data_IF_504658813802
#
_entry.id   IF_504658813802
#
_cell.length_a   1.000
_cell.length_b   1.000
_cell.length_c   1.000
_cell.angle_alpha   90.00
_cell.angle_beta   90.00
_cell.angle_gamma   90.00
#
_symmetry.space_group_name_H-M   'P 1'
#
loop_
_entity.id
_entity.type
_entity.pdbx_description
1 polymer ?
#
# COMPACT_ATOMS: atom_id res chain seq x y z
N UNK A 1 -2.92 20.30 -2.58
CA UNK A 1 -3.83 20.57 -1.11
C UNK A 1 -4.42 19.75 -1.46
N UNK A 2 -4.74 18.78 0.18
CA UNK A 2 -5.87 17.98 0.24
C UNK A 2 -6.81 18.00 1.40
N UNK A 3 -8.23 17.73 1.17
CA UNK A 3 -9.45 18.01 1.63
C UNK A 3 -9.53 16.52 2.56
N UNK A 4 -9.83 16.72 3.66
CA UNK A 4 -10.51 14.84 3.86
C UNK A 4 -11.71 15.34 4.63
N UNK A 5 -12.76 14.92 3.94
CA UNK A 5 -13.97 15.24 4.52
C UNK A 5 -14.56 13.70 5.12
N UNK A 6 -15.20 14.52 5.98
CA UNK A 6 -15.02 13.25 7.41
C UNK A 6 -16.76 13.83 7.56
N UNK A 7 -18.04 12.07 8.02
CA UNK A 7 -19.08 12.60 7.95
C UNK A 7 -19.35 12.56 9.35
N UNK A 8 -19.78 13.23 9.99
CA UNK A 8 -20.74 13.52 11.37
C UNK A 8 -21.38 11.98 11.45
N UNK A 9 -21.63 11.53 12.66
CA UNK A 9 -20.45 12.47 13.99
C UNK A 9 -19.60 11.44 14.53
N UNK A 10 -19.35 10.75 13.48
CA UNK A 10 -18.47 9.61 13.73
C UNK A 10 -16.94 9.44 13.04
N UNK A 11 -16.78 10.50 12.11
CA UNK A 11 -15.62 10.53 10.98
C UNK A 11 -15.20 9.47 10.46
N UNK A 12 -14.06 9.33 9.93
CA UNK A 12 -13.58 8.27 8.99
C UNK A 12 -13.14 7.17 10.35
N UNK A 13 -13.99 5.97 10.35
CA UNK A 13 -13.66 4.91 10.91
C UNK A 13 -12.30 4.69 11.39
N UNK A 14 -10.97 4.53 11.04
CA UNK A 14 -9.26 4.44 11.27
C UNK A 14 -9.62 5.56 12.50
N UNK A 15 -10.29 6.22 12.95
CA UNK A 15 -9.77 7.21 13.69
C UNK A 15 -10.09 6.06 15.49
N UNK A 16 -11.13 5.33 14.83
CA UNK A 16 -11.09 3.96 16.22
C UNK A 16 -10.50 3.24 16.37
N UNK A 17 -9.66 2.79 14.96
CA UNK A 17 -8.79 1.24 14.69
C UNK A 17 -7.74 1.38 16.12
N UNK A 18 -8.34 1.46 17.14
CA UNK A 18 -7.34 1.14 18.39
C UNK A 18 -7.33 -0.11 19.46
N UNK A 19 -6.21 -0.60 19.67
CA UNK A 19 -4.69 -0.10 20.21
C UNK A 19 -3.93 -0.08 18.69
N UNK A 20 -2.99 0.40 18.48
CA UNK A 20 -2.34 1.28 19.74
C UNK A 20 -2.68 2.62 19.28
N UNK A 21 -2.83 3.40 20.22
CA UNK A 21 -2.58 5.23 20.63
C UNK A 21 -1.47 5.71 20.62
N UNK A 22 -1.45 7.10 20.93
CA UNK A 22 -0.70 8.24 21.08
C UNK A 22 -1.77 9.34 21.79
N UNK A 23 -1.51 9.29 23.38
CA UNK A 23 -2.16 9.93 24.31
C UNK A 23 -3.83 9.87 23.19
N UNK A 24 -4.41 9.05 23.13
CA UNK A 24 -5.45 8.83 22.46
C UNK A 24 -5.94 9.05 21.35
N UNK A 25 -4.96 9.63 20.69
CA UNK A 25 -5.50 9.27 19.11
C UNK A 25 -4.47 7.94 18.68
N UNK A 26 -5.97 7.95 17.39
CA UNK A 26 -5.42 6.66 16.74
C UNK A 26 -3.76 6.37 15.59
N UNK A 27 -2.88 6.11 15.83
CA UNK A 27 -1.89 5.77 15.53
C UNK A 27 -2.19 5.68 14.11
N UNK A 28 -2.96 4.60 13.58
CA UNK A 28 -3.36 4.17 12.09
C UNK A 28 -4.00 5.22 11.45
N UNK A 29 -4.61 6.04 12.42
CA UNK A 29 -5.25 6.94 11.57
C UNK A 29 -4.04 8.42 11.20
N UNK A 30 -3.42 8.21 12.17
CA UNK A 30 -2.26 9.55 11.84
C UNK A 30 -1.30 9.00 10.95
N UNK A 31 -1.11 7.63 10.81
CA UNK A 31 -0.17 7.02 9.88
C UNK A 31 -0.85 7.24 8.47
N UNK A 32 -2.00 7.03 8.22
CA UNK A 32 -2.82 7.54 6.63
C UNK A 32 -2.83 8.66 6.40
N UNK A 33 -3.06 9.79 7.39
CA UNK A 33 -3.67 11.27 7.26
C UNK A 33 -2.96 12.40 7.34
N UNK A 34 -1.65 12.13 7.70
CA UNK A 34 -0.32 13.14 7.47
C UNK A 34 -0.93 14.00 6.09
N UNK A 35 -0.39 15.44 6.32
CA UNK A 35 -0.35 16.29 5.08
C UNK A 35 -2.15 16.56 4.60
N UNK A 36 -3.35 15.90 5.41
CA UNK A 36 -4.72 16.76 5.08
C UNK A 36 -4.89 17.85 5.76
N UNK A 37 -5.93 18.37 5.10
CA UNK A 37 -6.74 19.50 5.97
C UNK A 37 -8.13 18.75 6.53
N UNK A 38 -9.03 18.36 7.97
CA UNK A 38 -9.42 18.01 8.26
C UNK A 38 -10.84 18.83 8.12
N UNK A 39 -12.10 18.04 7.89
CA UNK A 39 -13.46 18.81 7.44
C UNK A 39 -14.42 18.07 7.82
N UNK A 40 -15.04 18.36 9.23
CA UNK A 40 -16.42 17.58 9.56
C UNK A 40 -17.71 18.05 9.20
N UNK A 41 -18.10 17.50 8.24
CA UNK A 41 -19.61 17.44 7.31
C UNK A 41 -20.74 16.79 7.93
N UNK A 42 -21.52 16.36 8.30
CA UNK A 42 -23.21 15.90 8.41
C UNK A 42 -23.52 15.69 6.88
N UNK A 43 -23.56 14.58 5.69
CA UNK A 43 -23.92 13.92 5.01
C UNK A 43 -25.24 13.96 4.90
N UNK A 44 -26.51 14.11 6.06
CA UNK A 44 -27.83 13.72 6.45
C UNK A 44 -28.54 15.45 6.17
N UNK A 45 -27.74 16.76 6.19
CA UNK A 45 -28.34 17.67 6.33
C UNK A 45 -28.33 18.13 5.15
N UNK A 46 -29.45 18.80 5.02
CA UNK A 46 -29.43 19.68 3.58
C UNK A 46 -28.72 20.95 3.50
N UNK A 47 -28.09 21.27 4.42
CA UNK A 47 -26.91 22.66 4.19
C UNK A 47 -25.77 21.98 4.07
N UNK A 48 -25.39 20.83 5.32
CA UNK A 48 -24.10 20.08 5.00
C UNK A 48 -24.14 19.55 3.61
N UNK A 49 -24.92 18.93 3.02
CA UNK A 49 -24.85 18.48 1.48
C UNK A 49 -24.41 19.64 0.77
N UNK A 50 -25.40 20.58 0.54
CA UNK A 50 -24.92 21.85 -0.21
C UNK A 50 -23.42 22.26 0.23
N UNK A 51 -23.11 22.47 1.09
CA UNK A 51 -21.48 22.75 1.55
C UNK A 51 -20.51 21.50 0.80
N UNK A 52 -20.57 20.34 1.38
CA UNK A 52 -20.11 19.15 0.35
C UNK A 52 -20.31 19.26 -1.14
N UNK A 53 -21.33 19.27 -1.64
CA UNK A 53 -21.35 19.39 -3.17
C UNK A 53 -20.87 21.35 -3.67
N UNK A 54 -20.63 22.12 -3.10
CA UNK A 54 -19.65 23.16 -3.50
C UNK A 54 -18.41 23.14 -3.12
N UNK A 55 -17.68 22.73 -1.96
CA UNK A 55 -16.54 22.00 -2.00
C UNK A 55 -16.13 21.28 -3.02
N UNK A 56 -16.95 20.31 -3.22
CA UNK A 56 -16.67 18.84 -4.91
C UNK A 56 -16.44 20.33 -5.96
N UNK A 57 -17.44 21.49 -6.18
CA UNK A 57 -17.31 22.07 -7.53
C UNK A 57 -16.15 22.87 -7.27
N UNK A 58 -15.39 22.98 -6.12
CA UNK A 58 -14.62 23.79 -6.45
C UNK A 58 -12.87 23.02 -6.25
N UNK A 59 -13.00 21.76 -5.88
CA UNK A 59 -11.95 21.03 -6.17
C UNK A 59 -11.43 20.24 -7.47
N UNK A 60 -10.24 20.09 -8.14
CA UNK A 60 -9.58 19.32 -9.31
C UNK A 60 -10.05 17.90 -9.42
N UNK A 61 -9.77 17.02 -8.14
CA UNK A 61 -10.16 16.03 -8.30
C UNK A 61 -10.88 15.35 -6.84
N UNK A 62 -12.25 14.91 -7.51
CA UNK A 62 -12.74 14.27 -5.77
C UNK A 62 -12.34 12.21 -5.82
N UNK A 63 -12.32 12.33 -4.83
CA UNK A 63 -11.63 11.18 -4.32
C UNK A 63 -12.45 10.31 -3.40
N UNK A 64 -13.62 9.05 -3.65
CA UNK A 64 -14.30 8.57 -2.97
C UNK A 64 -14.04 6.81 -3.14
N UNK A 65 -13.98 6.54 -1.49
CA UNK A 65 -13.86 4.51 -1.81
C UNK A 65 -15.32 4.40 -1.31
N UNK A 66 -16.37 4.50 -1.67
CA UNK A 66 -17.53 3.85 -0.92
C UNK A 66 -18.12 2.88 -1.48
N UNK A 67 -18.92 2.37 -1.16
CA UNK A 67 -19.68 1.23 -1.67
C UNK A 67 -20.30 1.82 -3.40
N UNK A 68 -20.69 1.42 -4.00
CA UNK A 68 -20.46 1.42 -5.46
C UNK A 68 -22.34 2.05 -5.21
N UNK A 69 -22.78 3.58 -5.43
CA UNK A 69 -24.00 3.88 -5.52
C UNK A 69 -23.83 4.99 -4.13
N UNK A 70 -23.11 5.03 -3.45
CA UNK A 70 -23.29 5.67 -2.22
C UNK A 70 -23.68 6.99 -2.19
N UNK A 71 -22.04 7.54 -3.65
CA UNK A 71 -22.23 8.90 -3.79
C UNK A 71 -23.99 9.45 -4.04
N UNK A 72 -23.71 8.51 -5.39
CA UNK A 72 -25.30 8.53 -6.54
C UNK A 72 -26.63 9.01 -5.51
N UNK A 73 -26.56 8.15 -4.05
CA UNK A 73 -27.58 8.42 -3.23
C UNK A 73 -27.77 9.54 -2.95
N UNK A 74 -26.25 10.60 -2.34
CA UNK A 74 -26.85 11.78 -2.31
C UNK A 74 -26.70 12.98 -3.37
N UNK A 75 -26.90 12.69 -4.54
CA UNK A 75 -26.68 13.31 -5.81
C UNK A 75 -25.60 13.66 -6.25
N UNK A 76 -24.41 13.29 -5.54
CA UNK A 76 -23.05 13.76 -5.94
C UNK A 76 -21.99 12.39 -6.68
N UNK A 77 -22.83 11.76 -7.56
CA UNK A 77 -22.27 10.68 -8.39
C UNK A 77 -21.94 11.59 -9.66
N UNK A 78 -21.04 10.77 -10.34
CA UNK A 78 -20.24 10.97 -11.43
C UNK A 78 -20.69 12.03 -12.42
N UNK A 79 -22.09 11.41 -13.22
CA UNK A 79 -22.80 11.48 -13.78
C UNK A 79 -23.69 13.13 -13.40
N UNK A 80 -23.58 13.00 -12.85
CA UNK A 80 -24.38 14.56 -11.99
C UNK A 80 -23.42 15.48 -12.13
N UNK A 81 -21.99 15.34 -11.11
CA UNK A 81 -20.95 16.24 -11.13
C UNK A 81 -20.32 16.50 -12.05
N UNK A 82 -20.55 15.70 -13.27
CA UNK A 82 -19.47 16.10 -14.91
C UNK A 82 -20.81 16.83 -15.58
N UNK A 83 -21.84 16.78 -15.60
CA UNK A 83 -22.39 18.02 -15.75
C UNK A 83 -22.79 19.43 -15.44
N UNK A 84 -22.00 19.52 -14.40
CA UNK A 84 -21.74 21.18 -13.78
C UNK A 84 -20.07 21.24 -13.61
N UNK A 85 -19.67 20.34 -13.49
CA UNK A 85 -17.97 20.51 -13.47
C UNK A 85 -17.53 19.50 -14.79
N UNK A 86 -17.23 19.25 -16.44
CA UNK A 86 -16.85 19.00 -16.92
C UNK A 86 -15.39 18.44 -16.78
N UNK A 87 -14.68 19.73 -16.25
CA UNK A 87 -13.29 18.87 -15.71
C UNK A 87 -12.84 18.42 -14.67
N UNK A 88 -13.71 18.33 -13.72
CA UNK A 88 -14.00 17.18 -12.53
C UNK A 88 -13.49 15.93 -12.82
N UNK A 89 -11.59 15.10 -12.40
CA UNK A 89 -11.59 13.83 -12.39
C UNK A 89 -12.33 13.55 -10.84
N UNK A 90 -13.16 12.29 -11.20
CA UNK A 90 -13.60 11.91 -10.08
C UNK A 90 -13.14 10.54 -9.97
N UNK A 91 -12.34 9.90 -9.25
CA UNK A 91 -11.77 8.46 -8.99
C UNK A 91 -12.59 8.02 -7.62
N UNK A 92 -13.13 6.89 -8.24
CA UNK A 92 -14.02 5.51 -7.22
C UNK A 92 -13.19 4.33 -7.18
N UNK A 93 -12.99 4.47 -5.93
CA UNK A 93 -11.84 3.25 -5.15
C UNK A 93 -12.64 1.96 -4.55
N UNK A 94 -13.00 0.90 -5.27
CA UNK A 94 -14.19 0.02 -4.42
C UNK A 94 -13.62 -1.80 -4.50
N UNK A 95 -14.05 -2.35 -3.73
CA UNK A 95 -13.50 -3.67 -3.90
C UNK A 95 -13.32 -4.46 -4.61
N UNK A 96 -14.34 -4.51 -5.68
CA UNK A 96 -14.26 -4.99 -7.51
C UNK A 96 -14.38 -4.39 -8.25
N UNK A 97 -14.13 -3.15 -8.25
CA UNK A 97 -14.41 -2.30 -9.59
C UNK A 97 -16.06 -1.53 -9.92
N UNK A 98 -16.32 -0.64 -10.42
CA UNK A 98 -17.72 -0.39 -10.56
C UNK A 98 -18.65 -1.27 -12.06
N UNK A 99 -18.03 -2.28 -12.33
CA UNK A 99 -18.49 -2.89 -13.50
C UNK A 99 -18.65 -4.73 -12.94
N UNK A 100 -19.27 -5.32 -13.66
CA UNK A 100 -18.91 -6.64 -13.28
C UNK A 100 -19.68 -7.19 -12.53
N UNK A 101 -19.71 -8.44 -12.42
CA UNK A 101 -20.84 -9.59 -11.27
C UNK A 101 -20.65 -9.07 -9.85
N UNK A 102 -19.64 -8.67 -9.41
CA UNK A 102 -19.21 -8.13 -8.06
C UNK A 102 -18.80 -7.11 -7.51
N UNK A 103 -19.60 -6.20 -8.50
CA UNK A 103 -20.02 -4.37 -8.19
C UNK A 103 -20.29 -3.79 -7.30
N UNK A 104 -21.14 -4.90 -6.78
CA UNK A 104 -22.02 -3.97 -5.39
C UNK A 104 -21.49 -4.84 -4.45
N UNK A 105 -20.63 -5.63 -4.45
CA UNK A 105 -19.87 -6.43 -2.99
C UNK A 105 -19.28 -5.22 -2.25
N UNK A 106 -19.52 -5.50 -0.85
CA UNK A 106 -18.03 -4.93 -0.28
C UNK A 106 -17.14 -5.69 0.05
N UNK A 107 -15.97 -4.44 -0.35
CA UNK A 107 -14.47 -4.97 0.14
C UNK A 107 -13.43 -4.79 1.15
N UNK A 108 -12.56 -5.53 1.55
CA UNK A 108 -12.01 -5.11 2.18
C UNK A 108 -10.71 -5.87 1.79
N UNK A 109 -9.30 -5.84 2.50
CA UNK A 109 -8.03 -6.20 1.43
C UNK A 109 -8.03 -7.50 2.04
N UNK A 110 -8.14 -7.87 3.47
CA UNK A 110 -8.26 -9.70 3.24
C UNK A 110 -8.97 -10.25 2.34
N UNK A 111 -10.31 -10.03 2.11
CA UNK A 111 -11.21 -10.61 1.29
C UNK A 111 -10.91 -10.39 -0.57
N UNK A 112 -10.31 -9.34 -0.58
CA UNK A 112 -9.80 -9.12 -1.52
C UNK A 112 -8.06 -10.01 -2.33
N UNK A 113 -7.15 -10.22 -0.90
CA UNK A 113 -6.32 -10.72 -1.16
C UNK A 113 -7.09 -12.74 -1.15
N UNK A 114 -8.09 -12.76 -0.52
CA UNK A 114 -8.30 -14.48 -0.62
C UNK A 114 -8.75 -14.35 -2.23
N UNK A 115 -9.55 -13.58 -2.80
CA UNK A 115 -10.19 -13.76 -4.09
C UNK A 115 -8.90 -13.66 -5.44
N UNK A 116 -8.36 -12.65 -5.02
CA UNK A 116 -7.11 -12.08 -6.04
C UNK A 116 -6.60 -13.40 -6.60
N UNK A 117 -6.50 -14.91 -5.61
CA UNK A 117 -5.16 -16.27 -5.40
C UNK A 117 -4.24 -15.66 -4.64
N UNK A 118 -3.55 -14.26 -4.25
CA UNK A 118 -2.52 -14.04 -3.06
C UNK A 118 -2.30 -15.13 -2.54
N UNK A 119 -3.78 -15.28 -1.81
CA UNK A 119 -3.98 -15.74 -0.41
C UNK A 119 -3.31 -17.80 -1.05
N UNK A 120 -3.36 -18.23 -2.07
CA UNK A 120 -3.37 -19.44 -2.30
C UNK A 120 -1.39 -19.70 -2.88
N UNK A 121 -1.05 -18.45 -2.98
CA UNK A 121 0.14 -18.73 -3.41
C UNK A 121 1.22 -18.30 -2.16
N UNK A 122 0.65 -17.26 -1.04
CA UNK A 122 1.71 -17.17 -0.08
C UNK A 122 1.54 -18.33 1.61
N UNK A 123 2.84 -18.53 1.99
CA UNK A 123 2.79 -19.21 2.72
C UNK A 123 4.13 -20.19 2.61
N UNK A 124 4.24 -20.92 4.01
CA UNK A 124 4.94 -22.02 3.43
C UNK A 124 5.28 -23.10 2.40
N UNK A 125 6.46 -23.54 1.97
CA UNK A 125 6.11 -24.92 1.17
C UNK A 125 5.21 -25.88 1.25
N UNK A 126 4.76 -26.58 1.02
CA UNK A 126 3.78 -28.15 1.22
C UNK A 126 4.78 -28.66 1.71
N UNK A 127 5.17 -29.44 2.78
CA UNK A 127 5.54 -31.11 2.70
C UNK A 127 4.99 -32.40 2.15
N UNK A 128 5.65 -33.45 1.79
CA UNK A 128 5.01 -34.65 0.98
C UNK A 128 4.05 -35.20 2.36
N UNK A 129 4.43 -34.94 3.58
CA UNK A 129 3.32 -35.56 4.73
C UNK A 129 2.87 -34.43 5.51
N UNK A 130 2.55 -33.17 4.95
CA UNK A 130 2.00 -32.57 5.95
C UNK A 130 0.51 -32.12 5.55
N UNK A 131 -0.63 -32.11 5.91
CA UNK A 131 -2.40 -31.37 5.98
C UNK A 131 -1.87 -30.51 5.28
N UNK A 132 -2.80 -30.10 4.31
CA UNK A 132 -2.94 -29.05 3.74
C UNK A 132 -3.34 -27.59 4.70
N UNK A 133 -1.61 -26.55 5.11
CA UNK A 133 -1.89 -25.90 6.20
C UNK A 133 -2.66 -24.78 5.52
N UNK A 134 -4.21 -23.88 6.73
CA UNK A 134 -4.90 -22.74 5.67
C UNK A 134 -4.12 -22.39 5.22
N UNK A 135 -4.63 -21.33 4.30
CA UNK A 135 -3.93 -20.45 3.50
C UNK A 135 -3.45 -19.11 4.66
N UNK A 136 -2.55 -18.55 4.20
CA UNK A 136 -2.14 -17.81 4.84
C UNK A 136 -2.33 -15.96 3.93
N UNK A 137 -2.54 -14.86 4.29
CA UNK A 137 -2.42 -13.89 3.75
C UNK A 137 -1.10 -12.90 3.85
N UNK A 138 -0.84 -12.17 2.67
CA UNK A 138 0.09 -11.33 3.06
C UNK A 138 0.45 -10.30 4.31
N UNK A 139 1.15 -9.91 5.02
CA UNK A 139 1.09 -9.33 6.48
C UNK A 139 0.73 -8.29 5.94
N UNK A 140 1.31 -7.47 5.27
CA UNK A 140 0.55 -5.99 5.12
C UNK A 140 -0.38 -6.12 3.95
N UNK A 141 -1.48 -4.64 4.11
CA UNK A 141 -2.54 -4.81 3.37
C UNK A 141 -2.42 -4.33 2.09
N UNK A 142 -1.80 -5.37 1.20
CA UNK A 142 -0.96 -5.20 -0.11
C UNK A 142 -2.27 -4.11 -1.24
N UNK A 143 -3.57 -4.87 -1.23
CA UNK A 143 -4.87 -4.84 -2.03
C UNK A 143 -4.80 -3.08 -1.49
N UNK A 144 -5.15 -2.81 -0.75
CA UNK A 144 -5.52 -1.33 -0.06
C UNK A 144 -4.16 -0.51 -0.13
N UNK A 145 -3.33 -0.89 -0.22
CA UNK A 145 -1.76 0.33 -0.42
C UNK A 145 -2.31 0.06 -2.61
N UNK A 146 -2.23 -1.06 -2.73
CA UNK A 146 -1.88 -1.30 -4.38
C UNK A 146 -2.78 -0.02 -4.76
N UNK A 147 -3.88 -0.48 -4.37
CA UNK A 147 -5.14 0.46 -5.14
C UNK A 147 -5.23 1.43 -5.06
N UNK A 148 -4.67 2.21 -3.62
CA UNK A 148 -4.52 3.46 -4.14
C UNK A 148 -3.22 4.25 -4.49
N UNK A 149 -2.20 3.10 -5.10
CA UNK A 149 -1.44 3.68 -5.67
C UNK A 149 -1.85 3.76 -6.93
N UNK A 150 -2.32 2.81 -7.73
CA UNK A 150 -3.36 2.60 -9.14
C UNK A 150 -4.18 3.78 -9.26
N UNK A 151 -4.87 3.92 -7.95
CA UNK A 151 -5.92 5.47 -8.12
C UNK A 151 -4.85 6.60 -8.21
N UNK A 152 -4.01 6.91 -7.79
CA UNK A 152 -2.79 7.90 -7.80
C UNK A 152 -2.55 7.93 -9.49
N UNK A 153 -1.75 6.69 -9.64
CA UNK A 153 -1.69 6.64 -11.08
C UNK A 153 -2.73 6.99 -12.09
N UNK A 154 -4.18 6.63 -11.62
CA UNK A 154 -4.72 7.22 -13.03
C UNK A 154 -5.50 8.70 -12.41
N UNK A 155 -5.30 9.05 -11.86
CA UNK A 155 -5.96 10.76 -11.24
C UNK A 155 -4.78 11.56 -11.96
N UNK A 156 -3.19 10.93 -12.45
CA UNK A 156 -2.13 11.72 -13.02
C UNK A 156 -2.66 11.38 -14.47
N UNK A 157 -3.11 10.32 -14.62
CA UNK A 157 -3.26 9.89 -16.11
C UNK A 157 -4.83 10.83 -16.73
N UNK A 158 -5.42 10.82 -16.19
CA UNK A 158 -6.49 11.62 -16.57
C UNK A 158 -6.25 12.96 -16.34
N UNK A 159 -5.60 13.84 -15.40
CA UNK A 159 -4.88 15.13 -15.41
C UNK A 159 -4.29 15.07 -16.48
N UNK A 160 -3.13 14.51 -17.03
CA UNK A 160 -2.77 14.25 -18.32
C UNK A 160 -3.62 14.69 -19.62
N UNK A 161 -4.76 14.02 -19.04
CA UNK A 161 -5.99 14.11 -20.38
C UNK A 161 -6.33 15.56 -20.34
N UNK A 162 -6.38 16.03 -19.18
CA UNK A 162 -7.60 17.10 -18.70
C UNK A 162 -6.75 18.23 -19.00
N UNK A 163 -4.86 18.43 -19.08
CA UNK A 163 -4.43 19.33 -19.43
C UNK A 163 -4.54 19.40 -21.05
N UNK A 164 -4.94 18.46 -21.93
CA UNK A 164 -4.76 18.32 -23.55
C UNK A 164 -5.97 18.48 -23.96
N UNK A 165 -7.40 18.50 -23.25
CA UNK A 165 -8.24 18.58 -23.37
C UNK A 165 -9.24 19.73 -23.11
N UNK A 166 -8.78 19.96 -21.70
CA UNK A 166 -9.55 20.82 -20.46
C UNK A 166 -11.12 19.98 -20.07
N UNK A 167 -10.91 18.04 -20.46
CA UNK A 167 -12.13 17.53 -19.77
C UNK A 167 -11.32 16.61 -18.84
N UNK A 168 -12.27 16.59 -17.32
CA UNK A 168 -12.13 15.44 -16.63
C UNK A 168 -12.49 14.12 -16.78
N UNK A 169 -12.57 13.20 -16.20
CA UNK A 169 -13.27 11.96 -16.22
C UNK A 169 -13.27 11.07 -15.17
N UNK A 170 -13.66 9.93 -14.88
CA UNK A 170 -13.75 8.82 -13.98
C UNK A 170 -12.33 7.89 -14.45
N UNK A 171 -12.64 8.19 -12.85
CA UNK A 171 -10.80 6.68 -12.69
C UNK A 171 -11.60 6.18 -12.00
N UNK A 172 -11.52 4.45 -12.24
CA UNK A 172 -12.32 3.12 -11.42
C UNK A 172 -10.78 2.18 -11.37
N UNK A 173 -10.95 1.79 -10.12
CA UNK A 173 -9.93 0.41 -9.79
C UNK A 173 -10.50 -0.21 -8.37
N UNK A 174 -9.57 -0.91 -7.98
CA UNK A 174 -10.49 -2.42 -7.07
C UNK A 174 -9.25 -2.17 -6.84
N UNK A 175 -9.56 -2.74 -5.04
CA UNK A 175 -8.63 -3.91 -4.24
C UNK A 175 -8.44 -5.50 -5.16
N UNK A 176 -10.04 -5.86 -5.28
CA UNK A 176 -9.34 -6.83 -6.53
C UNK A 176 -8.51 -7.14 -7.62
N UNK A 177 -8.58 -5.74 -8.67
CA UNK A 177 -7.39 -5.96 -9.74
C UNK A 177 -6.54 -5.33 -9.17
N UNK A 178 -6.08 -4.64 -8.08
CA UNK A 178 -5.09 -4.55 -7.15
C UNK A 178 -4.04 -5.53 -6.83
N UNK A 179 -5.23 -6.58 -6.12
CA UNK A 179 -4.82 -8.08 -5.83
C UNK A 179 -4.01 -8.70 -6.90
N UNK A 180 -4.80 -8.86 -8.30
CA UNK A 180 -4.53 -9.39 -9.66
C UNK A 180 -3.10 -8.95 -9.57
N UNK A 181 -2.56 -7.74 -9.74
CA UNK A 181 -1.55 -7.49 -10.19
C UNK A 181 -0.36 -7.86 -10.01
N UNK A 182 0.01 -8.37 -8.52
CA UNK A 182 0.78 -8.77 -7.79
C UNK A 182 1.10 -10.42 -8.46
N UNK A 183 0.25 -11.24 -8.80
CA UNK A 183 0.20 -12.29 -9.35
C UNK A 183 0.46 -12.66 -10.72
N UNK A 184 1.30 -11.84 -11.41
CA UNK A 184 2.00 -11.85 -12.50
C UNK A 184 2.84 -12.79 -13.09
N UNK A 185 3.72 -13.23 -11.81
CA UNK A 185 4.27 -14.29 -12.22
C UNK A 185 4.02 -15.37 -12.22
N UNK A 186 2.57 -15.99 -11.52
CA UNK A 186 2.27 -16.88 -10.85
C UNK A 186 0.61 -17.04 -12.24
N UNK A 187 0.29 -16.14 -12.60
CA UNK A 187 -0.59 -15.84 -13.51
C UNK A 187 0.01 -16.26 -15.06
N UNK A 188 1.62 -15.99 -15.34
CA UNK A 188 2.02 -16.20 -16.29
C UNK A 188 2.36 -18.39 -16.35
N UNK A 189 2.66 -18.39 -15.31
CA UNK A 189 2.60 -19.67 -15.19
C UNK A 189 1.84 -20.51 -15.54
N UNK A 190 0.35 -20.15 -14.50
CA UNK A 190 -0.61 -20.42 -14.47
C UNK A 190 -1.59 -20.82 -16.82
N UNK A 191 -1.14 -19.55 -16.66
CA UNK A 191 -1.84 -19.42 -18.08
C UNK A 191 -0.96 -20.05 -19.47
N UNK A 192 0.29 -20.57 -19.02
CA UNK A 192 1.38 -21.53 -19.41
C UNK A 192 0.97 -22.97 -19.79
N UNK A 193 0.71 -23.38 -18.65
CA UNK A 193 0.58 -24.72 -18.20
C UNK A 193 -0.37 -25.03 -17.96
N UNK A 194 -1.98 -24.77 -17.51
CA UNK A 194 -3.48 -24.84 -16.97
C UNK A 194 -3.18 -25.12 -15.41
N UNK A 195 -1.68 -24.92 -15.13
CA UNK A 195 -1.83 -25.76 -13.13
C UNK A 195 -1.34 -24.04 -12.34
N UNK A 196 -2.15 -23.96 -11.29
CA UNK A 196 -2.16 -22.77 -10.82
C UNK A 196 -0.77 -23.39 -9.67
N UNK A 197 0.05 -22.31 -9.64
CA UNK A 197 0.87 -22.31 -8.43
C UNK A 197 0.41 -22.52 -7.01
N UNK A 198 1.42 -23.10 -6.20
CA UNK A 198 1.33 -22.87 -4.99
C UNK A 198 2.26 -22.12 -4.19
N UNK A 199 1.91 -22.25 -2.60
CA UNK A 199 3.38 -21.31 -1.83
C UNK A 199 4.68 -22.17 -2.14
N UNK A 200 5.54 -20.97 -1.94
CA UNK A 200 7.17 -21.25 -1.94
C UNK A 200 7.54 -20.80 -0.76
N UNK A 201 7.21 -20.04 0.55
CA UNK A 201 8.14 -19.96 1.19
C UNK A 201 8.74 -18.64 0.91
N UNK A 202 9.89 -18.06 0.79
CA UNK A 202 10.43 -17.14 0.26
C UNK A 202 11.31 -17.48 -0.68
N UNK A 203 10.64 -18.64 -1.39
CA UNK A 203 11.48 -18.57 -2.39
C UNK A 203 10.61 -18.07 -3.80
N UNK A 204 11.31 -17.92 -4.96
CA UNK A 204 11.26 -17.17 -6.36
C UNK A 204 10.82 -18.32 -6.76
N UNK A 205 9.39 -18.33 -8.03
CA UNK A 205 8.45 -19.33 -8.18
C UNK A 205 9.48 -19.63 -9.66
N UNK A 206 10.32 -19.07 -10.32
CA UNK A 206 10.70 -18.73 -11.44
C UNK A 206 12.10 -18.80 -11.32
N UNK A 207 13.08 -18.38 -10.19
CA UNK A 207 14.59 -18.17 -10.52
C UNK A 207 15.14 -18.91 -8.81
N UNK A 208 15.93 -19.74 -8.81
CA UNK A 208 16.97 -21.02 -7.67
C UNK A 208 18.28 -19.99 -7.77
N UNK A 209 19.13 -19.92 -6.76
CA UNK A 209 18.80 -20.02 -5.39
C UNK A 209 18.10 -18.58 -4.95
N UNK A 210 16.94 -17.98 -5.03
CA UNK A 210 16.36 -16.80 -4.66
C UNK A 210 15.50 -16.79 -3.63
N UNK A 211 16.13 -16.68 -2.19
CA UNK A 211 15.06 -17.14 -1.08
C UNK A 211 15.76 -16.49 0.17
N UNK A 212 14.95 -16.78 1.59
CA UNK A 212 16.15 -16.29 2.75
C UNK A 212 16.42 -17.85 3.00
N UNK A 213 17.48 -17.64 3.92
CA UNK A 213 18.49 -19.08 4.23
C UNK A 213 18.51 -18.65 5.70
N UNK A 214 18.32 -19.38 6.58
CA UNK A 214 18.83 -19.35 8.35
C UNK A 214 20.40 -19.26 8.61
N UNK A 215 21.17 -17.99 9.05
CA UNK A 215 22.50 -17.84 9.62
C UNK A 215 22.74 -18.73 11.00
N UNK A 216 23.78 -18.27 11.43
CA UNK A 216 23.73 -18.44 12.52
C UNK A 216 23.41 -17.70 13.95
N UNK A 217 22.71 -15.93 13.78
CA UNK A 217 21.73 -15.55 14.31
C UNK A 217 20.77 -14.69 14.07
N UNK A 218 20.64 -15.12 12.75
CA UNK A 218 18.88 -14.47 11.86
C UNK A 218 18.82 -15.31 10.48
N UNK A 219 18.45 -14.56 9.55
CA UNK A 219 18.35 -14.84 8.25
C UNK A 219 18.64 -13.76 7.15
N UNK A 220 19.04 -14.15 6.51
CA UNK A 220 19.93 -13.98 4.94
C UNK A 220 18.48 -14.49 3.90
N UNK A 221 18.46 -12.96 2.82
CA UNK A 221 17.96 -13.20 2.12
C UNK A 221 19.06 -13.22 0.56
N UNK A 222 19.56 -13.97 -0.08
CA UNK A 222 20.19 -14.28 -1.35
C UNK A 222 19.21 -14.27 -2.51
N UNK A 223 19.51 -13.43 -3.40
CA UNK A 223 19.66 -12.78 -4.71
C UNK A 223 20.32 -13.56 -5.85
N UNK A 224 21.06 -15.02 -5.88
CA UNK A 224 21.47 -15.49 -6.87
C UNK A 224 20.53 -15.82 -7.88
N UNK A 225 20.18 -15.04 -8.86
CA UNK A 225 18.65 -14.97 -9.50
C UNK A 225 19.28 -15.42 -10.67
N UNK A 226 20.41 -15.18 -11.30
CA UNK A 226 21.10 -15.86 -12.45
C UNK A 226 22.29 -16.50 -12.31
N UNK A 227 22.95 -17.01 -13.49
CA UNK A 227 24.09 -17.63 -14.02
C UNK A 227 25.22 -17.37 -12.77
N UNK A 228 25.46 -16.15 -13.10
CA UNK A 228 26.60 -15.17 -12.70
C UNK A 228 26.76 -15.14 -11.29
N UNK A 229 25.80 -15.04 -10.98
CA UNK A 229 25.38 -14.54 -8.98
C UNK A 229 25.29 -16.45 -8.19
N UNK A 230 24.90 -17.21 -9.75
CA UNK A 230 24.89 -18.11 -8.37
C UNK A 230 26.50 -19.01 -8.37
N UNK A 231 27.42 -19.00 -9.62
CA UNK A 231 28.76 -19.39 -9.30
C UNK A 231 29.40 -18.16 -8.41
N UNK A 232 28.92 -17.03 -8.29
CA UNK A 232 29.86 -16.02 -6.84
C UNK A 232 29.03 -17.05 -5.85
N UNK A 233 27.79 -16.96 -5.38
CA UNK A 233 27.22 -17.41 -4.65
C UNK A 233 28.27 -18.91 -3.78
N UNK A 234 28.31 -19.55 -5.18
CA UNK A 234 29.22 -21.11 -4.86
C UNK A 234 30.72 -20.70 -4.21
N UNK A 235 31.12 -19.76 -4.95
CA UNK A 235 32.37 -19.79 -4.77
C UNK A 235 32.79 -19.41 -3.20
N UNK A 236 31.76 -18.32 -2.89
CA UNK A 236 31.90 -17.49 -1.93
C UNK A 236 31.51 -18.31 -0.52
N UNK A 237 30.75 -19.52 -0.25
CA UNK A 237 30.24 -20.65 0.38
C UNK A 237 31.34 -21.74 0.14
N UNK A 238 32.64 -21.91 -0.47
CA UNK A 238 33.26 -22.95 -0.94
C UNK A 238 32.87 -23.84 -0.56
N UNK A 239 31.77 -24.05 -2.31
CA UNK A 239 30.45 -25.43 -2.16
C UNK A 239 30.86 -25.80 -3.74
N UNK A 240 31.67 -25.72 -4.18
CA UNK A 240 32.39 -26.11 -5.33
C UNK A 240 31.25 -27.51 -5.98
N UNK A 241 31.41 -28.29 -5.33
CA UNK A 241 31.14 -29.53 -5.71
C UNK A 241 29.40 -29.45 -5.52
N UNK A 242 28.60 -28.45 -5.48
CA UNK A 242 27.18 -28.25 -5.80
C UNK A 242 27.20 -27.82 -6.63
N UNK A 243 27.79 -26.27 -7.37
CA UNK A 243 28.04 -26.37 -8.83
C UNK A 243 28.68 -26.93 -9.49
N UNK A 244 29.20 -28.02 -9.43
CA UNK A 244 29.64 -28.99 -10.53
C UNK A 244 28.70 -30.49 -10.68
N UNK A 245 27.35 -30.29 -9.26
CA UNK A 245 26.85 -31.50 -9.21
C UNK A 245 25.66 -30.65 -10.76
N UNK A 246 25.39 -31.92 -11.46
CA UNK A 246 24.39 -31.67 -12.63
C UNK A 246 23.18 -31.52 -12.53
N UNK A 247 22.71 -31.62 -11.61
CA UNK A 247 21.42 -31.06 -11.17
C UNK A 247 21.22 -29.50 -10.82
N UNK A 248 22.43 -28.85 -10.57
CA UNK A 248 22.47 -27.46 -10.03
C UNK A 248 23.33 -26.48 -11.42
N UNK A 249 23.78 -27.15 -12.31
CA UNK A 249 24.49 -26.57 -13.53
C UNK A 249 23.87 -25.49 -13.71
N UNK A 250 22.47 -25.37 -14.38
CA UNK A 250 21.59 -24.41 -14.70
C UNK A 250 20.32 -24.07 -13.56
N UNK A 251 19.56 -23.20 -14.38
CA UNK A 251 18.23 -22.41 -13.39
C UNK A 251 17.43 -23.75 -13.44
N UNK A 252 16.87 -24.44 -14.30
CA UNK A 252 16.01 -25.45 -14.61
C UNK A 252 15.94 -26.49 -13.87
N UNK A 253 17.48 -26.83 -14.06
CA UNK A 253 18.19 -27.84 -12.63
C UNK A 253 17.42 -27.57 -11.27
N UNK A 254 18.06 -26.69 -10.82
CA UNK A 254 17.72 -26.05 -9.39
C UNK A 254 16.39 -25.96 -9.06
N UNK A 255 15.26 -25.15 -10.21
CA UNK A 255 14.24 -25.06 -9.43
C UNK A 255 13.50 -27.07 -9.57
N UNK A 256 14.15 -27.43 -10.55
CA UNK A 256 13.17 -28.98 -10.09
C UNK A 256 14.00 -29.87 -9.19
N UNK A 257 15.01 -29.11 -8.47
CA UNK A 257 15.33 -30.42 -7.39
C UNK A 257 15.88 -28.72 -6.16
N UNK A 258 14.77 -28.04 -6.03
CA UNK A 258 14.34 -26.58 -5.31
C UNK A 258 14.83 -27.03 -3.94
N UNK A 259 13.78 -28.22 -3.37
CA UNK A 259 14.08 -28.58 -1.90
C UNK A 259 14.95 -29.40 -1.67
N UNK A 260 15.78 -29.70 -2.42
CA UNK A 260 17.35 -30.78 -2.51
C UNK A 260 18.31 -29.42 -2.06
N UNK A 261 18.37 -29.00 -3.28
CA UNK A 261 19.11 -27.44 -3.13
C UNK A 261 19.31 -26.91 -1.76
N UNK A 262 18.08 -26.15 -1.78
CA UNK A 262 17.84 -25.62 -0.03
C UNK A 262 18.73 -26.26 0.58
N UNK A 263 18.05 -27.57 1.17
CA UNK A 263 18.54 -28.46 2.05
C UNK A 263 20.01 -28.18 2.05
N UNK A 264 20.89 -28.59 1.17
CA UNK A 264 22.26 -28.43 0.72
C UNK A 264 22.88 -27.35 1.19
N UNK A 265 22.11 -26.37 0.76
CA UNK A 265 22.90 -24.73 1.26
C UNK A 265 22.96 -24.45 2.42
N UNK A 266 21.32 -24.42 3.11
CA UNK A 266 21.50 -24.10 4.19
C UNK A 266 22.40 -24.35 5.58
N UNK A 267 23.30 -26.19 5.69
CA UNK A 267 24.48 -25.80 6.63
C UNK A 267 25.49 -24.73 6.15
N UNK A 268 25.64 -24.62 4.77
CA UNK A 268 26.88 -23.24 4.47
C UNK A 268 26.40 -22.06 5.23
N UNK A 269 25.47 -21.81 5.05
CA UNK A 269 24.89 -20.38 6.12
C UNK A 269 25.00 -20.31 7.61
N UNK A 270 24.63 -21.58 8.04
CA UNK A 270 24.48 -21.39 9.54
C UNK A 270 25.84 -21.50 9.75
N UNK A 271 26.98 -21.77 9.10
CA UNK A 271 28.36 -21.54 9.65
C UNK A 271 28.91 -19.58 9.79
N UNK A 272 28.30 -19.00 9.35
CA UNK A 272 28.37 -17.23 10.21
C UNK A 272 27.45 -16.63 10.35
N UNK A 273 28.14 -15.58 11.25
CA UNK A 273 26.59 -14.49 11.46
C UNK A 273 26.33 -13.77 10.07
N UNK A 274 24.84 -13.59 10.39
CA UNK A 274 24.19 -12.39 9.41
C UNK A 274 25.48 -11.71 8.47
N UNK A 275 25.96 -10.83 9.75
CA UNK A 275 26.92 -9.61 9.10
C UNK A 275 28.10 -9.90 8.60
N UNK A 276 28.57 -11.15 9.01
CA UNK A 276 29.30 -12.08 8.60
C UNK A 276 29.37 -12.64 6.55
N UNK A 277 27.77 -13.13 6.67
CA UNK A 277 27.94 -13.30 5.34
C UNK A 277 27.70 -12.21 4.16
N UNK A 278 26.82 -10.90 4.90
CA UNK A 278 26.50 -9.85 4.37
C UNK A 278 27.94 -8.97 4.09
N UNK A 279 28.92 -8.84 4.60
CA UNK A 279 30.23 -8.39 4.65
C UNK A 279 31.28 -9.43 3.07
N UNK A 280 30.99 -10.33 3.30
CA UNK A 280 31.49 -11.19 2.37
C UNK A 280 30.73 -11.58 0.89
N UNK A 281 29.51 -10.61 0.99
CA UNK A 281 28.49 -10.86 -0.43
C UNK A 281 28.89 -9.68 -1.21
N UNK A 282 28.82 -8.58 -0.09
CA UNK A 282 28.93 -7.05 -0.53
C UNK A 282 30.28 -6.99 -1.56
N UNK A 283 31.62 -7.52 -0.81
CA UNK A 283 32.94 -7.53 -1.13
C UNK A 283 32.93 -8.25 -2.70
N UNK A 284 32.08 -9.24 -3.01
CA UNK A 284 31.99 -9.98 -4.51
C UNK A 284 30.95 -8.99 -5.02
N UNK A 285 30.06 -8.11 -4.70
CA UNK A 285 28.58 -7.90 -5.45
C UNK A 285 27.97 -8.64 -5.57
N UNK A 286 27.74 -9.83 -4.64
CA UNK A 286 26.58 -10.38 -5.06
C UNK A 286 25.17 -9.92 -4.06
N UNK A 287 24.13 -9.55 -4.55
CA UNK A 287 23.00 -9.15 -4.40
C UNK A 287 22.72 -10.17 -2.72
N UNK A 288 22.48 -9.56 -1.74
CA UNK A 288 21.94 -9.99 -0.66
C UNK A 288 21.72 -9.22 0.45
N UNK A 289 20.77 -9.13 1.33
CA UNK A 289 20.28 -8.66 2.69
C UNK A 289 19.83 -9.65 3.82
N UNK A 290 19.56 -8.80 4.69
CA UNK A 290 19.34 -9.25 5.98
C UNK A 290 18.11 -9.30 6.30
N UNK A 291 16.67 -10.47 6.54
CA UNK A 291 15.50 -10.25 6.90
C UNK A 291 15.34 -9.47 8.52
N UNK A 292 14.75 -8.46 8.13
CA UNK A 292 14.97 -7.28 9.44
C UNK A 292 13.34 -7.10 10.34
N UNK A 293 13.47 -6.85 11.25
CA UNK A 293 11.84 -6.58 11.90
C UNK A 293 11.57 -5.22 11.33
N UNK A 294 9.95 -5.07 11.90
CA UNK A 294 9.90 -3.74 11.20
C UNK A 294 11.14 -2.55 12.09
N UNK A 295 11.34 -2.57 13.56
CA UNK A 295 11.63 -1.90 14.75
C UNK A 295 13.50 -1.61 14.06
N UNK A 296 13.93 -2.43 13.44
CA UNK A 296 15.69 -2.91 12.93
C UNK A 296 15.24 -1.82 11.92
N UNK A 297 14.35 -2.07 10.36
CA UNK A 297 14.48 -1.48 9.48
C UNK A 297 14.06 0.15 9.70
N UNK A 298 13.09 0.52 10.52
CA UNK A 298 13.08 2.06 11.02
C UNK A 298 15.11 2.18 11.55
N UNK A 299 15.65 1.71 12.26
CA UNK A 299 17.00 2.13 12.38
C UNK A 299 17.74 1.97 11.74
N UNK A 300 17.43 1.18 10.58
CA UNK A 300 18.45 1.01 9.29
C UNK A 300 19.11 2.22 8.53
N UNK A 301 20.18 2.18 8.54
CA UNK A 301 20.96 3.16 8.22
C UNK A 301 20.77 4.12 6.68
N UNK A 302 20.10 2.94 5.64
CA UNK A 302 19.71 3.42 4.64
C UNK A 302 17.99 3.90 4.89
N UNK A 303 17.45 3.12 5.86
CA UNK A 303 16.11 4.05 5.79
C UNK A 303 16.19 5.67 6.55
N UNK A 304 16.71 5.50 7.45
CA UNK A 304 17.44 7.10 7.89
C UNK A 304 17.56 7.64 6.76
N UNK A 305 18.85 7.63 5.74
CA UNK A 305 19.25 8.03 4.75
C UNK A 305 18.62 8.61 3.77
N UNK A 306 17.26 7.79 3.56
CA UNK A 306 16.69 7.94 2.82
C UNK A 306 15.32 8.61 3.42
N UNK A 307 15.36 9.01 4.42
CA UNK A 307 14.28 10.06 5.08
C UNK A 307 12.73 9.49 4.82
N UNK A 308 12.73 8.00 5.11
CA UNK A 308 11.70 7.33 5.43
C UNK A 308 10.82 7.16 6.85
N UNK A 309 11.92 7.66 8.08
CA UNK A 309 10.91 7.88 8.98
C UNK A 309 11.37 9.11 9.63
N UNK A 310 10.19 10.10 9.52
CA UNK A 310 10.13 11.76 9.42
C UNK A 310 9.61 12.10 10.65
N UNK A 311 10.16 12.95 11.30
CA UNK A 311 8.89 13.68 12.51
C UNK A 311 8.15 15.09 11.80
N UNK A 312 6.79 15.30 12.12
CA UNK A 312 5.93 16.26 11.93
C UNK A 312 5.36 17.18 12.96
N UNK A 313 5.05 18.02 12.99
CA UNK A 313 3.48 18.43 14.06
C UNK A 313 2.51 18.31 14.21
N UNK A 314 2.04 17.55 15.52
CA UNK A 314 0.21 17.31 15.39
C UNK A 314 -0.19 18.14 16.30
N UNK A 315 -1.50 18.54 15.66
CA UNK A 315 -2.14 19.68 16.66
C UNK A 315 -2.43 19.87 17.80
N UNK A 316 -2.76 18.48 18.27
CA UNK A 316 -2.88 18.03 19.33
C UNK A 316 -1.46 17.46 19.99
N UNK A 317 -0.74 16.70 19.95
CA UNK A 317 0.48 15.69 19.84
C UNK A 317 1.78 16.16 20.37
N UNK A 318 1.89 17.31 19.34
CA UNK A 318 3.35 18.32 18.98
C UNK A 318 3.83 17.14 18.24
N UNK A 319 5.00 16.90 18.37
CA UNK A 319 6.06 16.26 17.24
C UNK A 319 5.77 14.52 17.48
N UNK A 320 5.35 14.09 16.45
CA UNK A 320 5.05 13.07 16.06
C UNK A 320 5.73 11.87 14.64
N UNK A 321 6.33 10.93 14.85
CA UNK A 321 7.04 10.12 13.63
C UNK A 321 5.93 9.67 12.94
N UNK A 322 6.17 9.74 11.31
CA UNK A 322 5.83 9.05 10.47
C UNK A 322 6.68 8.40 9.04
N UNK A 323 5.91 7.53 7.98
CA UNK A 323 7.02 7.24 7.06
C UNK A 323 6.95 8.21 6.17
N UNK A 324 8.19 8.58 5.32
CA UNK A 324 8.64 9.65 4.41
C UNK A 324 7.89 9.37 3.05
N UNK A 325 8.09 10.44 2.41
CA UNK A 325 7.60 9.99 0.67
C UNK A 325 8.91 9.31 0.07
N UNK A 326 8.30 7.72 -0.56
CA UNK A 326 9.26 6.98 -1.40
C UNK A 326 9.58 7.56 -2.47
N UNK A 327 9.58 8.78 -3.07
CA UNK A 327 9.74 8.98 -4.39
C UNK A 327 10.34 10.18 -4.32
N UNK A 328 11.27 10.37 -4.57
CA UNK A 328 12.35 11.48 -4.31
C UNK A 328 12.93 12.23 -5.92
N UNK A 329 12.33 13.32 -5.95
CA UNK A 329 12.29 14.28 -7.05
C UNK A 329 13.48 15.05 -6.72
N UNK A 330 14.25 15.40 -8.17
CA UNK A 330 15.19 15.88 -8.13
C UNK A 330 15.33 17.63 -8.11
N UNK A 331 14.10 18.44 -8.48
CA UNK A 331 13.87 19.93 -8.25
C UNK A 331 12.76 20.16 -7.47
N UNK A 332 12.19 19.12 -7.53
CA UNK A 332 10.35 19.45 -6.58
C UNK A 332 11.00 18.63 -5.56
N UNK A 333 11.09 19.09 -4.19
CA UNK A 333 11.78 17.80 -3.15
C UNK A 333 10.20 17.58 -2.45
N UNK A 334 9.54 16.81 -2.88
CA UNK A 334 8.08 16.28 -2.00
C UNK A 334 8.54 16.36 -0.64
N UNK A 335 7.72 16.35 0.41
CA UNK A 335 7.93 15.71 2.05
C UNK A 335 6.47 15.50 2.69
N UNK A 336 6.68 14.78 3.55
CA UNK A 336 5.29 15.08 5.21
C UNK A 336 6.03 15.92 5.92
N UNK A 337 4.62 17.59 6.11
CA UNK A 337 5.08 18.65 6.16
C UNK A 337 4.07 18.88 7.58
N UNK A 338 3.16 17.87 7.62
CA UNK A 338 2.02 18.20 8.61
C UNK A 338 1.61 16.79 9.32
N UNK A 339 0.94 16.37 10.55
CA UNK A 339 0.51 15.43 10.98
C UNK A 339 -0.84 15.30 10.72
N UNK A 340 -1.52 14.62 10.67
CA UNK A 340 -3.00 14.21 10.29
C UNK A 340 -3.71 15.36 11.19
N UNK A 341 -4.47 15.45 11.37
CA UNK A 341 -5.79 16.78 10.87
C UNK A 341 -6.36 16.04 12.03
N UNK A 342 -6.52 16.73 13.59
CA UNK A 342 -8.08 16.28 14.36
C UNK A 342 -9.09 16.38 13.64
N UNK A 343 -10.20 15.87 13.94
CA UNK A 343 -11.58 15.79 13.66
C UNK A 343 -12.19 17.51 12.91
N UNK A 344 -12.33 17.90 12.11
CA UNK A 344 -12.76 19.15 11.93
C UNK A 344 -11.63 20.45 12.18
N UNK A 345 -10.56 20.05 11.93
CA UNK A 345 -9.47 20.98 12.87
C UNK A 345 -9.67 22.08 11.69
N UNK A 346 -10.02 21.96 10.23
CA UNK A 346 -10.04 23.13 8.82
C UNK A 346 -11.34 23.54 8.74
N UNK A 347 -12.42 23.20 9.12
CA UNK A 347 -13.70 22.96 8.59
C UNK A 347 -13.77 24.44 8.56
N UNK A 348 -13.89 25.07 9.57
CA UNK A 348 -13.93 27.05 9.20
C UNK A 348 -13.17 27.74 8.28
N UNK A 349 -11.96 27.24 8.37
CA UNK A 349 -10.98 27.69 7.04
C UNK A 349 -11.22 27.36 5.88
N UNK A 350 -11.77 26.20 5.62
CA UNK A 350 -12.10 25.74 3.85
C UNK A 350 -13.52 25.76 3.87
N UNK A 351 -14.76 26.39 4.95
CA UNK A 351 -15.46 26.98 4.22
C UNK A 351 -15.73 28.19 3.75
N UNK A 352 -14.75 29.14 4.60
CA UNK A 352 -14.34 30.37 4.07
C UNK A 352 -13.72 30.32 2.99
N UNK A 353 -12.70 29.91 2.25
CA UNK A 353 -12.19 29.82 1.18
C UNK A 353 -13.70 29.59 -0.20
N UNK A 354 -14.10 28.42 -0.10
CA UNK A 354 -15.53 28.20 -0.93
C UNK A 354 -16.47 29.48 -0.76
N UNK A 355 -16.31 30.51 0.07
CA UNK A 355 -17.33 31.43 -0.37
C UNK A 355 -18.55 31.59 0.96
N UNK A 356 -18.66 30.37 2.58
CA UNK A 356 -19.10 30.70 3.46
C UNK A 356 -18.74 32.02 4.32
N UNK A 357 -19.71 32.92 4.65
CA UNK A 357 -19.23 33.87 5.46
C UNK A 357 -19.56 33.31 7.04
N UNK A 358 -18.69 34.19 7.72
CA UNK A 358 -18.65 33.31 9.37
C UNK A 358 -19.93 33.52 10.11
N UNK A 359 -20.84 34.51 9.91
CA UNK A 359 -22.41 33.98 9.82
C UNK A 359 -23.28 32.89 9.90
N UNK A 360 -22.80 32.45 8.37
CA UNK A 360 -23.25 30.91 8.12
C UNK A 360 -22.49 29.56 8.67
N UNK A 361 -21.43 29.82 9.05
CA UNK A 361 -20.54 28.73 9.17
C UNK A 361 -20.73 28.68 10.77
N UNK A 362 -21.35 29.88 11.37
CA UNK A 362 -21.89 29.49 12.73
C UNK A 362 -23.02 28.96 13.02
N UNK A 363 -24.17 29.21 12.09
CA UNK A 363 -25.50 29.01 12.22
C UNK A 363 -25.67 27.19 11.50
N UNK A 364 -24.49 26.76 10.32
CA UNK A 364 -24.01 25.37 10.52
C UNK A 364 -23.87 24.41 11.77
N UNK A 365 -22.48 25.41 12.50
CA UNK A 365 -22.27 24.92 13.32
C UNK A 365 -23.06 24.67 14.63
N UNK A 366 -24.01 25.20 14.95
CA UNK A 366 -25.03 25.79 15.73
C UNK A 366 -26.05 24.61 15.49
N UNK A 367 -26.21 24.78 14.18
CA UNK A 367 -27.60 23.41 14.00
C UNK A 367 -27.05 21.97 13.81
N UNK A 368 -25.70 21.21 13.58
CA UNK A 368 -25.08 20.53 13.84
C UNK A 368 -24.63 19.92 12.58
N UNK A 369 -24.55 20.45 11.16
CA UNK A 369 -24.61 20.12 9.83
C UNK A 369 -22.91 20.17 9.45
N UNK A 370 -21.97 20.96 10.76
CA UNK A 370 -20.70 20.79 10.64
C UNK A 370 -20.29 20.54 12.06
N UNK A 371 -18.89 20.45 12.00
CA UNK A 371 -18.04 20.70 13.71
C UNK A 371 -16.98 21.11 12.92
N UNK A 372 -16.67 22.57 13.58
CA UNK A 372 -15.78 23.33 13.75
C UNK A 372 -15.01 23.24 15.08
N UNK A 373 -13.56 23.31 15.18
CA UNK A 373 -12.81 23.63 16.41
C UNK A 373 -12.76 25.18 16.19
N UNK A 374 -12.71 25.53 17.55
CA UNK A 374 -12.58 26.91 17.83
C UNK A 374 -11.02 27.09 17.55
N UNK A 375 -10.69 28.03 16.71
CA UNK A 375 -9.35 28.63 16.29
C UNK A 375 -8.59 29.40 16.79
#
# INVERSE_FOLDING_TARGET
>A
DVIKVERLPRGDDTRRTIPPTIDGESAAFMMMNRNKRGVAINFRSQAGLAALRKLILSADVLVENFRVGAMEHYGLGYEVLRQEKPELIYCSLSGFGRTGPYAERGGFDLIAQGMSGLMSITGDMPTDDAQEPPPVKVGAPMTDITAGILAAMGILAAYVHRLKTGEGQMVDTSLFEAGITHTYWQSAICLATGVSPGPLGSAHPLMAPYQAFQTQDGWINIGAANQANWEKLITALGAQELGADPRFVDNAGRLTNLPLLVALLTPYFHHKTTAQWMATFDAIGLPAGPVLSIAEMHADPQTQARDMVVEVEHSRLGPVKTLGLPVKFSDTPGGVQHGAPIMGQHTREVLREIGYADGEIDAMAGSGDIQATAG
#
